data_IF_393313314369
#
_entry.id   IF_393313314369
#
_cell.length_a   1.000
_cell.length_b   1.000
_cell.length_c   1.000
_cell.angle_alpha   90.00
_cell.angle_beta   90.00
_cell.angle_gamma   90.00
#
_symmetry.space_group_name_H-M   'P 1'
#
loop_
_entity.id
_entity.type
_entity.pdbx_description
1 polymer ?
#
# COMPACT_ATOMS: atom_id res chain seq x y z
N UNK A 1 11.62 12.95 13.71
CA UNK A 1 12.56 11.38 14.06
C UNK A 1 11.70 10.72 14.66
N UNK A 2 11.67 11.14 16.21
CA UNK A 2 11.00 10.89 17.56
C UNK A 2 9.81 10.21 17.78
N UNK A 3 8.94 11.48 17.13
CA UNK A 3 7.55 10.91 17.40
C UNK A 3 7.30 9.34 15.97
N UNK A 4 7.64 9.55 15.14
CA UNK A 4 8.04 8.65 14.11
C UNK A 4 8.34 7.10 14.55
N UNK A 5 9.66 7.51 15.06
CA UNK A 5 10.05 5.78 15.87
C UNK A 5 8.80 5.47 17.19
N UNK A 6 8.30 5.99 17.78
CA UNK A 6 7.60 6.02 19.08
C UNK A 6 6.30 5.32 18.57
N UNK A 7 5.43 5.55 17.19
CA UNK A 7 4.36 5.44 16.83
C UNK A 7 4.39 3.90 16.13
N UNK A 8 5.89 3.82 15.40
CA UNK A 8 6.36 2.43 15.02
C UNK A 8 6.37 1.22 16.04
N UNK A 9 7.14 1.87 17.16
CA UNK A 9 7.15 0.80 18.36
C UNK A 9 6.06 0.22 18.59
N UNK A 10 4.83 1.09 18.91
CA UNK A 10 3.25 0.19 19.28
C UNK A 10 2.67 -0.18 17.87
N UNK A 11 3.07 0.02 17.01
CA UNK A 11 2.47 -0.35 15.56
C UNK A 11 3.25 -1.49 15.09
N UNK A 12 4.47 -1.88 15.50
CA UNK A 12 5.24 -3.15 14.57
C UNK A 12 4.44 -4.47 15.22
N UNK A 13 4.47 -4.68 16.72
CA UNK A 13 3.99 -6.18 17.30
C UNK A 13 2.74 -6.06 17.29
N UNK A 14 1.70 -4.96 17.13
CA UNK A 14 0.49 -4.99 17.56
C UNK A 14 -0.42 -5.98 15.71
N UNK A 15 -0.93 -7.27 16.35
CA UNK A 15 -1.35 -8.20 15.27
C UNK A 15 -2.20 -7.82 14.32
N UNK A 16 -3.27 -6.95 14.49
CA UNK A 16 -4.25 -6.35 13.59
C UNK A 16 -2.93 -5.29 12.57
N UNK A 17 -2.31 -4.57 12.72
CA UNK A 17 -1.23 -4.34 11.48
C UNK A 17 -0.54 -4.76 10.81
N UNK A 18 -0.22 -6.08 11.41
CA UNK A 18 0.56 -7.39 10.92
C UNK A 18 0.02 -8.08 10.25
N UNK A 19 -1.84 -8.33 10.52
CA UNK A 19 -2.07 -8.99 9.65
C UNK A 19 -2.54 -8.19 8.35
N UNK A 20 -3.03 -6.80 8.65
CA UNK A 20 -3.51 -6.08 7.54
C UNK A 20 -2.55 -5.49 6.16
N UNK A 21 -0.85 -6.01 6.69
CA UNK A 21 -0.08 -5.68 6.13
C UNK A 21 -0.04 -6.78 5.51
N UNK A 22 0.13 -8.02 6.12
CA UNK A 22 0.26 -9.53 5.67
C UNK A 22 -0.66 -9.43 4.43
N UNK A 23 -1.67 -9.48 5.01
CA UNK A 23 -2.91 -9.34 3.60
C UNK A 23 -2.56 -8.70 2.69
N UNK A 24 -2.60 -7.38 2.58
CA UNK A 24 -1.92 -6.37 1.65
C UNK A 24 -0.65 -7.06 0.89
N UNK A 25 0.70 -7.64 1.24
CA UNK A 25 1.33 -7.83 0.84
C UNK A 25 1.23 -9.31 -0.17
N UNK A 26 0.31 -9.91 0.59
CA UNK A 26 0.20 -11.44 0.08
C UNK A 26 -0.75 -11.25 -1.47
N UNK A 27 -2.31 -10.16 -1.17
CA UNK A 27 -3.50 -10.33 -2.01
C UNK A 27 -3.13 -9.52 -3.17
N UNK A 28 -2.11 -8.74 -3.18
CA UNK A 28 -1.96 -7.62 -4.42
C UNK A 28 -1.25 -8.54 -5.70
N UNK A 29 0.02 -9.17 -5.47
CA UNK A 29 1.06 -10.41 -6.42
C UNK A 29 -0.27 -11.31 -6.28
N UNK A 30 -1.07 -11.77 -5.29
CA UNK A 30 -1.72 -13.19 -5.45
C UNK A 30 -3.34 -12.96 -6.44
N UNK A 31 -3.46 -11.32 -6.66
CA UNK A 31 -4.87 -11.00 -7.52
C UNK A 31 -4.22 -11.43 -9.12
N UNK A 32 -2.92 -10.70 -9.21
CA UNK A 32 -2.34 -10.75 -10.85
C UNK A 32 -2.20 -12.26 -10.92
N UNK A 33 -1.48 -13.30 -9.90
CA UNK A 33 -1.25 -14.52 -10.25
C UNK A 33 -2.59 -15.47 -10.56
N UNK A 34 -3.83 -15.22 -9.91
CA UNK A 34 -5.23 -15.58 -10.32
C UNK A 34 -5.90 -15.75 -11.49
N UNK A 35 -5.19 -14.08 -11.83
CA UNK A 35 -5.69 -13.68 -13.68
C UNK A 35 -5.67 -14.80 -14.58
N UNK A 36 -4.18 -15.32 -14.44
CA UNK A 36 -3.42 -16.06 -15.70
C UNK A 36 -4.50 -17.44 -16.00
N UNK A 37 -5.35 -17.88 -14.67
CA UNK A 37 -6.11 -18.87 -15.23
C UNK A 37 -7.39 -18.33 -15.55
N UNK A 38 -7.99 -17.36 -15.85
CA UNK A 38 -9.13 -16.86 -16.40
C UNK A 38 -8.67 -17.51 -17.69
N UNK A 39 -9.81 -18.40 -18.56
CA UNK A 39 -10.29 -18.48 -19.96
C UNK A 39 -10.30 -16.89 -20.52
N UNK A 40 -9.48 -17.36 -21.83
CA UNK A 40 -9.28 -15.83 -22.95
C UNK A 40 -10.80 -15.63 -23.54
N UNK A 41 -11.02 -14.68 -23.17
CA UNK A 41 -12.16 -14.34 -24.14
C UNK A 41 -12.02 -13.20 -24.83
N UNK A 42 -13.06 -12.97 -26.67
CA UNK A 42 -12.20 -12.53 -27.62
C UNK A 42 -12.07 -11.11 -27.21
N UNK A 43 -12.66 -10.59 -26.42
CA UNK A 43 -12.69 -9.04 -26.19
C UNK A 43 -11.28 -8.79 -25.10
N UNK A 44 -10.90 -9.56 -24.30
CA UNK A 44 -9.69 -9.42 -23.36
C UNK A 44 -9.13 -10.41 -23.17
N UNK A 45 -7.75 -10.46 -23.25
CA UNK A 45 -6.88 -11.42 -23.34
C UNK A 45 -6.13 -11.25 -21.78
N UNK A 46 -5.77 -12.19 -21.03
CA UNK A 46 -5.35 -11.97 -19.47
C UNK A 46 -3.96 -11.51 -19.58
N UNK A 47 -3.26 -11.48 -20.30
CA UNK A 47 -2.20 -11.07 -20.59
C UNK A 47 -1.50 -9.62 -21.29
N UNK A 48 -2.22 -9.44 -21.82
CA UNK A 48 -2.35 -7.56 -21.53
C UNK A 48 -1.85 -7.11 -20.24
N UNK A 49 -2.70 -7.44 -18.92
CA UNK A 49 -2.49 -6.97 -17.79
C UNK A 49 -1.10 -7.06 -17.23
N UNK A 50 -0.29 -8.65 -17.64
CA UNK A 50 1.36 -8.45 -17.38
C UNK A 50 2.10 -7.86 -17.89
N UNK A 51 1.77 -7.06 -19.12
CA UNK A 51 2.58 -6.55 -19.53
C UNK A 51 2.73 -5.10 -19.96
N UNK A 52 4.37 -4.85 -19.84
CA UNK A 52 4.07 -3.16 -20.23
C UNK A 52 3.47 -2.28 -21.32
N UNK A 53 2.85 -1.04 -21.18
CA UNK A 53 2.67 -0.46 -20.14
C UNK A 53 1.30 -0.71 -18.86
N UNK A 54 0.34 -1.60 -19.41
CA UNK A 54 -1.03 -2.05 -18.95
C UNK A 54 -0.77 -2.10 -17.60
N UNK A 55 0.82 -3.18 -16.99
CA UNK A 55 0.54 -3.71 -15.74
C UNK A 55 0.67 -2.75 -14.48
N UNK A 56 1.07 -1.20 -14.67
CA UNK A 56 1.14 -0.40 -13.71
C UNK A 56 -0.07 0.19 -13.62
N UNK A 57 -1.47 0.24 -14.70
CA UNK A 57 -2.46 0.92 -14.87
C UNK A 57 -3.16 -0.39 -13.79
N UNK A 58 -3.17 -1.48 -14.12
CA UNK A 58 -4.04 -2.73 -13.28
C UNK A 58 -3.65 -3.18 -12.43
N UNK A 59 -2.58 -3.21 -11.79
CA UNK A 59 -2.06 -3.55 -10.41
C UNK A 59 -2.06 -2.35 -9.70
N UNK A 60 -2.43 -0.85 -10.08
CA UNK A 60 -1.95 0.20 -9.02
C UNK A 60 -3.58 0.77 -8.82
N UNK A 61 -4.36 0.05 -9.58
CA UNK A 61 -6.30 0.07 -9.82
C UNK A 61 -6.25 -0.98 -8.42
N UNK A 62 -5.89 -2.26 -8.79
CA UNK A 62 -6.16 -3.19 -7.79
C UNK A 62 -5.81 -2.66 -6.06
N UNK A 63 -4.33 -2.24 -6.27
CA UNK A 63 -3.78 -2.16 -5.32
C UNK A 63 -4.08 -0.75 -4.49
N UNK A 64 -4.83 0.04 -5.23
CA UNK A 64 -5.26 1.13 -4.50
C UNK A 64 -6.54 1.15 -3.75
N UNK A 65 -7.55 0.26 -4.29
CA UNK A 65 -9.01 -0.73 -3.33
C UNK A 65 -8.14 -0.99 -2.38
N UNK A 66 -7.12 -2.32 -2.71
CA UNK A 66 -6.64 -3.04 -1.26
C UNK A 66 -6.20 -1.99 -0.01
N UNK A 67 -5.51 -0.84 -0.80
CA UNK A 67 -4.80 0.23 0.20
C UNK A 67 -5.56 0.68 1.08
N UNK A 68 -6.37 1.22 0.52
CA UNK A 68 -8.21 1.92 0.31
C UNK A 68 -8.22 1.55 1.80
N UNK A 69 -8.68 -0.27 1.70
CA UNK A 69 -8.80 -0.88 2.61
C UNK A 69 -8.46 -1.44 3.89
N UNK A 70 -6.93 -1.33 3.44
CA UNK A 70 -6.24 -1.71 4.52
C UNK A 70 -5.70 -1.07 5.31
N UNK A 71 -5.21 0.26 4.49
CA UNK A 71 -4.43 1.07 5.49
C UNK A 71 -5.64 2.60 6.25
N UNK A 72 -6.70 2.36 5.40
CA UNK A 72 -8.19 3.44 5.58
C UNK A 72 -8.43 2.57 7.05
N UNK A 73 -8.68 1.30 7.30
CA UNK A 73 -8.87 0.26 8.75
C UNK A 73 -7.88 1.35 9.75
N UNK A 74 -6.61 0.89 9.09
CA UNK A 74 -5.54 0.60 10.09
C UNK A 74 -5.57 2.29 10.41
N UNK A 75 -6.01 3.19 10.03
CA UNK A 75 -6.29 4.38 10.14
C UNK A 75 -6.99 4.82 11.38
N UNK A 76 -8.14 4.33 11.32
CA UNK A 76 -9.20 4.65 11.89
C UNK A 76 -8.86 3.79 13.25
N UNK A 77 -8.50 2.45 13.47
CA UNK A 77 -7.88 1.63 14.75
C UNK A 77 -6.79 2.23 15.27
N UNK A 78 -5.95 3.46 15.24
CA UNK A 78 -4.79 4.10 15.58
C UNK A 78 -5.38 4.90 16.71
N UNK A 79 -6.58 5.36 15.71
CA UNK A 79 -7.52 6.05 17.20
C UNK A 79 -8.12 5.62 17.81
N UNK A 80 -8.77 4.38 17.72
CA UNK A 80 -9.74 3.98 18.46
C UNK A 80 -9.41 3.78 19.48
N UNK A 81 -8.26 2.01 19.33
CA UNK A 81 -7.67 1.65 19.97
C UNK A 81 -7.20 2.53 21.18
N UNK A 82 -6.16 3.18 20.89
CA UNK A 82 -5.96 5.27 21.88
C UNK A 82 -6.59 4.86 22.27
N UNK A 83 -7.87 5.49 21.86
CA UNK A 83 -8.97 5.89 22.81
C UNK A 83 -9.66 5.08 23.79
N UNK A 84 -9.94 3.80 23.44
CA UNK A 84 -10.61 2.80 24.02
C UNK A 84 -9.32 2.55 25.34
N UNK A 85 -8.05 2.09 25.02
CA UNK A 85 -6.72 2.08 25.89
C UNK A 85 -6.72 3.33 26.82
N UNK A 86 -7.52 4.48 26.78
CA UNK A 86 -6.90 5.95 27.42
C UNK A 86 -5.43 6.34 27.19
N UNK A 87 -4.56 5.51 26.58
CA UNK A 87 -3.39 5.91 25.92
C UNK A 87 -3.59 7.19 25.38
N UNK A 88 -3.74 7.82 24.50
CA UNK A 88 -4.00 8.79 24.30
C UNK A 88 -4.10 10.14 25.39
N UNK A 89 -4.84 9.80 26.26
CA UNK A 89 -4.82 10.78 27.88
C UNK A 89 -3.40 10.36 28.17
N UNK A 90 -2.78 9.18 28.11
CA UNK A 90 -1.62 9.11 28.81
C UNK A 90 -0.50 10.00 27.96
N UNK A 91 -0.64 9.67 26.93
CA UNK A 91 0.35 10.68 25.73
C UNK A 91 0.31 11.96 26.33
N UNK A 92 -0.81 13.00 26.48
CA UNK A 92 -0.97 14.04 27.19
C UNK A 92 -0.50 14.57 27.98
N UNK A 93 -0.68 13.44 29.19
CA UNK A 93 0.08 13.48 30.62
C UNK A 93 1.06 13.93 30.56
N UNK A 94 2.26 12.59 29.86
CA UNK A 94 3.42 12.89 29.78
C UNK A 94 4.01 13.82 28.76
N UNK A 95 3.58 14.94 28.18
CA UNK A 95 3.59 15.96 27.85
C UNK A 95 3.40 16.08 26.01
N UNK A 96 3.09 15.33 25.74
CA UNK A 96 2.99 15.83 24.26
C UNK A 96 1.80 16.67 24.15
N UNK A 97 2.03 17.39 23.26
CA UNK A 97 1.25 18.49 22.54
C UNK A 97 -0.11 17.81 21.60
N UNK A 98 -1.57 18.23 21.53
CA UNK A 98 -2.12 17.63 20.56
C UNK A 98 -1.57 17.93 19.39
N UNK A 99 -0.87 18.59 18.99
CA UNK A 99 -0.47 19.06 17.63
C UNK A 99 1.09 17.81 17.23
N UNK A 100 1.66 17.43 18.56
CA UNK A 100 2.57 16.54 18.52
C UNK A 100 2.14 14.95 18.21
N UNK A 101 0.63 14.98 19.34
CA UNK A 101 0.30 13.80 18.98
C UNK A 101 -0.37 13.34 17.29
N UNK A 102 -1.08 14.65 16.90
CA UNK A 102 -2.03 14.13 15.30
C UNK A 102 -0.74 14.55 14.43
N UNK A 103 0.37 14.79 14.15
CA UNK A 103 2.04 14.89 13.42
C UNK A 103 2.19 13.32 13.49
N UNK A 104 2.57 13.14 15.09
CA UNK A 104 2.75 11.35 14.55
C UNK A 104 2.07 10.55 13.72
N UNK A 105 0.65 10.66 13.93
CA UNK A 105 -0.27 9.61 13.22
C UNK A 105 0.17 9.71 11.78
N UNK A 106 -0.49 11.17 11.56
CA UNK A 106 -0.30 11.52 10.10
C UNK A 106 1.11 11.35 9.01
N UNK A 107 2.46 11.50 10.04
CA UNK A 107 3.74 10.90 9.56
C UNK A 107 3.38 9.36 9.38
N UNK A 108 3.02 8.42 10.62
CA UNK A 108 3.28 7.18 10.27
C UNK A 108 2.50 6.74 9.35
N UNK A 109 1.31 7.15 8.67
CA UNK A 109 0.27 6.74 7.82
C UNK A 109 1.17 6.99 6.25
N UNK A 110 1.70 8.26 6.37
CA UNK A 110 2.39 8.44 5.12
C UNK A 110 3.53 7.41 4.83
N UNK A 111 4.34 7.34 5.83
CA UNK A 111 5.53 6.02 5.83
C UNK A 111 5.09 5.05 5.32
N UNK A 112 3.53 4.68 5.88
CA UNK A 112 2.82 3.55 5.35
C UNK A 112 2.43 3.24 3.87
N UNK A 113 2.21 4.64 3.75
CA UNK A 113 1.77 4.39 2.20
C UNK A 113 2.96 5.16 1.33
N UNK A 114 3.82 5.27 1.61
CA UNK A 114 5.83 5.46 0.53
C UNK A 114 5.64 3.77 0.59
N UNK A 115 5.79 3.05 1.86
CA UNK A 115 6.30 1.75 1.85
C UNK A 115 5.11 0.81 1.39
N UNK A 116 4.06 0.82 0.89
CA UNK A 116 3.13 0.16 -0.23
C UNK A 116 3.16 0.80 -1.38
N UNK A 117 3.66 2.05 -1.58
CA UNK A 117 3.72 2.72 -3.08
C UNK A 117 4.93 2.02 -3.62
N UNK A 118 6.31 2.18 -2.83
CA UNK A 118 7.55 1.13 -3.46
C UNK A 118 7.29 -0.36 -3.59
N UNK A 119 6.53 -1.04 -2.26
CA UNK A 119 5.99 -2.72 -2.64
C UNK A 119 5.18 -2.35 -4.25
N UNK A 120 4.28 -2.05 -4.30
CA UNK A 120 3.51 -1.80 -5.39
C UNK A 120 4.48 -1.84 -6.70
N UNK A 121 5.36 -0.75 -6.60
CA UNK A 121 6.16 -0.43 -7.47
C UNK A 121 7.34 -2.09 -7.99
N UNK A 122 7.76 -2.01 -7.33
CA UNK A 122 8.35 -3.54 -6.80
C UNK A 122 8.05 -4.63 -7.64
N UNK A 123 6.54 -5.01 -7.56
CA UNK A 123 5.88 -6.03 -7.57
C UNK A 123 5.67 -5.86 -9.19
N UNK A 124 4.53 -4.15 -9.70
CA UNK A 124 4.52 -4.12 -11.19
C UNK A 124 6.02 -4.34 -11.72
N UNK A 125 7.32 -3.90 -11.49
CA UNK A 125 8.66 -4.27 -12.55
C UNK A 125 8.51 -5.80 -12.48
N UNK A 126 8.66 -6.38 -11.27
CA UNK A 126 8.82 -7.90 -11.30
C UNK A 126 7.93 -8.26 -12.24
N UNK A 127 6.44 -8.24 -12.08
CA UNK A 127 5.51 -9.09 -12.88
C UNK A 127 6.18 -8.46 -14.17
N UNK A 128 6.18 -7.30 -14.80
CA UNK A 128 6.12 -7.07 -16.06
C UNK A 128 7.41 -7.30 -16.78
N UNK A 129 8.83 -7.43 -15.90
CA UNK A 129 9.98 -7.81 -16.48
C UNK A 129 9.78 -9.11 -16.83
N UNK A 130 8.73 -10.04 -16.25
CA UNK A 130 9.20 -11.30 -16.71
C UNK A 130 7.94 -11.51 -17.42
N UNK A 131 7.33 -11.31 -17.74
CA UNK A 131 5.99 -11.33 -19.02
C UNK A 131 6.33 -10.51 -20.62
N UNK A 132 7.37 -9.97 -20.81
CA UNK A 132 7.27 -9.14 -21.27
C UNK A 132 8.99 -9.08 -22.25
N UNK A 133 8.41 -10.10 -23.51
CA UNK A 133 9.13 -10.39 -24.68
C UNK A 133 9.57 -9.87 -25.04
N UNK A 134 9.61 -8.64 -25.52
CA UNK A 134 10.61 -7.95 -26.04
C UNK A 134 10.22 -6.13 -25.33
N UNK A 135 11.41 -6.54 -24.29
CA UNK A 135 12.05 -5.19 -23.65
C UNK A 135 12.22 -3.95 -24.16
N UNK A 136 10.91 -2.70 -24.49
CA UNK A 136 11.44 -1.37 -24.85
C UNK A 136 11.16 -0.73 -23.47
N UNK A 137 12.67 0.27 -23.12
CA UNK A 137 12.60 0.94 -22.37
C UNK A 137 11.00 1.86 -22.44
N UNK A 138 11.24 2.56 -23.52
CA UNK A 138 9.68 3.25 -23.77
C UNK A 138 8.77 3.23 -22.92
N UNK A 139 8.09 1.92 -23.39
CA UNK A 139 7.08 1.40 -22.93
C UNK A 139 6.95 1.25 -21.44
N UNK A 140 8.26 0.93 -21.14
CA UNK A 140 8.17 0.84 -18.62
C UNK A 140 7.69 2.44 -18.91
N UNK A 141 8.16 3.57 -19.26
CA UNK A 141 8.12 5.08 -18.72
C UNK A 141 6.84 5.59 -19.53
N UNK A 142 6.00 4.42 -19.83
CA UNK A 142 4.72 5.47 -21.06
C UNK A 142 3.65 6.08 -19.67
N UNK A 143 3.27 5.17 -18.74
CA UNK A 143 2.26 5.03 -17.66
C UNK A 143 3.08 5.29 -16.16
N UNK A 144 4.25 5.83 -16.17
CA UNK A 144 4.83 6.09 -14.73
C UNK A 144 3.86 7.32 -14.21
N UNK A 145 3.23 8.05 -14.26
CA UNK A 145 2.27 8.83 -14.06
C UNK A 145 1.26 8.35 -12.43
N UNK A 146 0.73 6.72 -13.32
CA UNK A 146 -0.04 6.14 -12.02
C UNK A 146 0.73 5.83 -10.64
N UNK A 147 2.32 5.62 -10.69
CA UNK A 147 2.59 5.68 -9.16
C UNK A 147 2.51 6.48 -8.12
N UNK A 148 2.71 8.24 -8.54
CA UNK A 148 2.03 9.06 -7.76
C UNK A 148 0.85 9.35 -7.58
N UNK A 149 -0.10 9.24 -8.59
CA UNK A 149 -1.59 8.94 -8.45
C UNK A 149 -1.95 8.19 -7.00
N UNK A 150 -0.79 6.69 -7.44
CA UNK A 150 -1.00 5.23 -6.20
C UNK A 150 -0.66 6.19 -4.89
N UNK A 151 0.19 6.35 -4.69
CA UNK A 151 1.04 7.12 -3.59
C UNK A 151 -0.45 8.21 -2.43
N UNK A 152 -1.30 8.82 -3.33
CA UNK A 152 -2.22 9.75 -3.15
C UNK A 152 -3.38 9.12 -2.37
N UNK A 153 -3.73 8.49 -3.52
CA UNK A 153 -5.07 7.54 -2.77
C UNK A 153 -4.41 6.30 -1.87
N UNK A 154 -3.41 6.09 -1.26
CA UNK A 154 -3.21 5.14 -0.58
C UNK A 154 -3.48 5.82 1.01
#
# INVERSE_FOLDING_TARGET
MYLLRLEWLKWRRHRFFLLLLAVYVVALPSILLTMRHLPETPWVSPRIFYIFPSVWGFLGYVGNWMAFFCFGFLAIGMVTLEQSFRTQRQNIITGLSRWQYLRGKITFLAAVALAATLYYVICALLIGLAHTESLRWSKVWQDIHVIPTYFLMC
#
